data_IF_181781245514
#
_entry.id   IF_181781245514
#
_cell.length_a   1.000
_cell.length_b   1.000
_cell.length_c   1.000
_cell.angle_alpha   90.00
_cell.angle_beta   90.00
_cell.angle_gamma   90.00
#
_symmetry.space_group_name_H-M   'P 1'
#
loop_
_entity.id
_entity.type
_entity.pdbx_description
1 polymer ?
#
# COMPACT_ATOMS: atom_id res chain seq x y z
N UNK A 1 -22.10 7.86 4.89
CA UNK A 1 -21.19 7.86 4.89
C UNK A 1 -20.29 7.21 6.23
N UNK A 2 -20.71 7.19 7.27
CA UNK A 2 -19.80 6.73 8.18
C UNK A 2 -19.87 4.75 8.76
N UNK A 3 -20.70 4.39 7.76
CA UNK A 3 -20.83 2.53 7.53
C UNK A 3 -19.74 1.86 7.08
N UNK A 4 -19.38 2.55 5.75
CA UNK A 4 -18.21 1.90 5.18
C UNK A 4 -16.63 2.11 5.90
N UNK A 5 -16.42 2.77 6.55
CA UNK A 5 -15.25 3.20 7.60
C UNK A 5 -15.61 1.84 8.97
N UNK A 6 -16.28 1.98 9.36
CA UNK A 6 -16.52 0.76 10.57
C UNK A 6 -16.40 -0.15 9.97
N UNK A 7 -16.75 -0.69 8.98
CA UNK A 7 -16.68 -2.23 8.14
C UNK A 7 -15.29 -2.47 7.79
N UNK A 8 -14.50 -1.54 7.59
CA UNK A 8 -13.18 -1.54 7.03
C UNK A 8 -12.29 -2.09 8.09
N UNK A 9 -12.54 -1.21 9.33
CA UNK A 9 -11.54 -1.16 10.55
C UNK A 9 -11.86 -2.54 10.92
N UNK A 10 -13.40 -2.82 11.31
CA UNK A 10 -13.68 -4.43 11.77
C UNK A 10 -13.21 -5.64 10.52
N UNK A 11 -13.19 -5.37 9.41
CA UNK A 11 -12.02 -6.04 8.82
C UNK A 11 -11.29 -6.41 9.12
N UNK A 12 -10.68 -5.21 9.06
CA UNK A 12 -8.70 -5.52 9.15
C UNK A 12 -8.74 -5.84 10.78
N UNK A 13 -9.29 -5.34 12.24
CA UNK A 13 -8.99 -6.01 12.86
C UNK A 13 -9.87 -7.72 12.71
N UNK A 14 -10.50 -7.97 12.35
CA UNK A 14 -10.65 -9.90 12.12
C UNK A 14 -9.84 -10.20 11.88
N UNK A 15 -9.04 -9.64 10.59
CA UNK A 15 -8.04 -10.55 9.70
C UNK A 15 -6.47 -10.20 10.60
N UNK A 16 -6.83 -9.32 11.02
CA UNK A 16 -4.99 -9.05 12.42
C UNK A 16 -5.38 -9.92 13.37
N UNK A 17 -6.69 -10.22 13.88
CA UNK A 17 -7.15 -11.61 14.93
C UNK A 17 -6.69 -12.99 14.38
N UNK A 18 -7.41 -12.98 12.86
CA UNK A 18 -7.38 -14.58 12.96
C UNK A 18 -5.86 -14.77 12.92
N UNK A 19 -4.88 -13.62 11.91
CA UNK A 19 -3.92 -14.08 11.62
C UNK A 19 -2.86 -14.30 12.53
N UNK A 20 -2.78 -13.35 13.82
CA UNK A 20 -2.03 -13.75 15.10
C UNK A 20 -2.31 -14.95 15.58
N UNK A 21 -3.66 -15.30 15.82
CA UNK A 21 -4.38 -16.71 16.57
C UNK A 21 -3.41 -17.75 15.59
N UNK A 22 -3.70 -17.95 14.10
CA UNK A 22 -3.47 -18.87 12.99
C UNK A 22 -2.36 -18.19 12.23
N UNK A 23 -1.30 -18.04 12.95
CA UNK A 23 0.10 -17.64 11.90
C UNK A 23 0.27 -19.07 10.78
N UNK A 24 -0.64 -19.19 9.99
CA UNK A 24 -0.25 -19.88 8.96
C UNK A 24 0.97 -19.28 8.11
N UNK A 25 2.14 -19.93 8.01
CA UNK A 25 3.14 -19.87 7.59
C UNK A 25 3.99 -18.80 7.24
N UNK A 26 3.64 -17.38 7.43
CA UNK A 26 4.27 -16.10 7.67
C UNK A 26 5.28 -16.32 7.22
N UNK A 27 5.73 -16.60 6.08
CA UNK A 27 7.12 -17.29 5.81
C UNK A 27 7.94 -16.01 5.54
N UNK A 28 7.54 -15.42 4.49
CA UNK A 28 8.29 -13.84 4.24
C UNK A 28 8.32 -12.54 5.19
N UNK A 29 7.33 -12.90 5.97
CA UNK A 29 6.79 -11.62 7.56
C UNK A 29 7.78 -12.19 8.37
N UNK A 30 8.37 -13.31 8.84
CA UNK A 30 9.41 -13.98 9.37
C UNK A 30 10.63 -13.52 9.00
N UNK A 31 10.94 -13.38 7.60
CA UNK A 31 12.35 -12.84 6.96
C UNK A 31 12.61 -11.71 7.35
N UNK A 32 11.12 -10.47 6.92
CA UNK A 32 11.40 -9.16 7.33
C UNK A 32 11.36 -9.03 8.48
N UNK A 33 10.70 -10.01 9.93
CA UNK A 33 10.55 -9.29 11.01
C UNK A 33 12.13 -9.69 11.72
N UNK A 34 12.79 -10.85 11.35
CA UNK A 34 13.94 -11.50 11.86
C UNK A 34 15.10 -10.60 11.18
N UNK A 35 14.91 -10.43 10.14
CA UNK A 35 16.28 -9.56 9.53
C UNK A 35 16.25 -8.27 10.14
N UNK A 36 14.70 -7.34 10.67
CA UNK A 36 15.14 -6.21 11.06
C UNK A 36 15.21 -6.43 12.78
N UNK A 37 14.84 -8.05 13.75
CA UNK A 37 15.52 -7.87 14.93
C UNK A 37 17.22 -8.33 14.99
N UNK A 38 17.61 -9.07 13.89
CA UNK A 38 18.83 -9.06 13.99
C UNK A 38 19.98 -7.93 13.60
N UNK A 39 19.44 -7.09 12.82
CA UNK A 39 20.19 -5.73 12.36
C UNK A 39 20.07 -4.60 13.10
N UNK A 40 18.86 -4.65 13.79
CA UNK A 40 18.61 -3.46 14.84
C UNK A 40 18.88 -3.53 16.30
N UNK A 41 18.68 -4.48 16.31
CA UNK A 41 18.73 -5.45 18.26
C UNK A 41 19.68 -6.08 18.04
N UNK A 42 20.43 -6.70 17.43
CA UNK A 42 21.46 -8.08 17.91
C UNK A 42 22.97 -7.52 17.71
N UNK A 43 23.12 -6.15 16.14
CA UNK A 43 24.17 -5.93 15.84
C UNK A 43 24.43 -7.23 14.86
N UNK A 44 23.09 -7.64 14.35
CA UNK A 44 23.86 -8.48 13.07
C UNK A 44 23.61 -8.06 11.88
N UNK A 45 23.82 -8.73 10.36
CA UNK A 45 24.34 -8.01 9.39
C UNK A 45 23.02 -8.06 8.61
N UNK A 46 23.52 -6.98 7.74
CA UNK A 46 21.96 -6.55 7.10
C UNK A 46 21.46 -7.73 5.70
N UNK A 47 22.63 -8.32 5.53
CA UNK A 47 22.69 -9.23 4.49
C UNK A 47 23.06 -10.16 4.38
N UNK A 48 22.95 -11.59 4.62
CA UNK A 48 23.58 -12.98 4.92
C UNK A 48 22.53 -14.13 5.58
N UNK A 49 23.17 -15.26 6.07
CA UNK A 49 22.67 -15.86 7.03
C UNK A 49 22.99 -14.78 8.55
N UNK A 50 21.90 -15.22 9.49
CA UNK A 50 21.78 -14.42 10.69
C UNK A 50 21.71 -15.56 12.12
N UNK A 51 21.50 -14.95 12.83
CA UNK A 51 21.49 -15.88 14.57
C UNK A 51 19.40 -16.15 14.08
N UNK A 52 18.98 -15.34 13.90
CA UNK A 52 17.34 -15.52 13.54
C UNK A 52 16.67 -16.84 12.41
N UNK A 53 17.68 -16.56 11.23
CA UNK A 53 17.17 -17.62 10.41
C UNK A 53 18.43 -18.77 9.47
N UNK A 54 18.63 -19.45 9.45
CA UNK A 54 19.48 -19.98 9.40
C UNK A 54 19.74 -20.45 7.56
N UNK A 55 20.55 -21.25 6.78
CA UNK A 55 20.73 -21.01 5.45
C UNK A 55 19.57 -22.47 5.15
N UNK A 56 19.05 -22.22 3.91
CA UNK A 56 19.03 -21.17 3.14
C UNK A 56 18.47 -19.70 3.02
N UNK A 57 18.10 -19.42 4.06
CA UNK A 57 17.20 -18.03 4.14
C UNK A 57 17.77 -17.33 4.23
N UNK A 58 17.44 -16.06 3.50
CA UNK A 58 18.38 -15.31 3.13
C UNK A 58 17.93 -13.71 2.87
N UNK A 59 17.94 -12.94 3.31
CA UNK A 59 17.09 -11.49 3.26
C UNK A 59 17.52 -11.10 2.02
N UNK A 60 16.67 -10.62 0.87
CA UNK A 60 17.30 -10.12 -0.11
C UNK A 60 16.21 -8.83 -1.32
N UNK A 61 15.31 -8.48 0.29
CA UNK A 61 14.75 -7.32 -0.02
C UNK A 61 14.64 -6.17 -0.06
N UNK A 62 14.73 -5.16 -0.73
CA UNK A 62 15.40 -3.60 -0.11
C UNK A 62 15.33 -2.86 0.86
N UNK A 63 16.32 -2.45 1.45
CA UNK A 63 16.53 -1.89 2.72
C UNK A 63 15.58 -0.81 3.48
N UNK A 64 14.45 -0.78 2.38
CA UNK A 64 13.42 0.19 2.89
C UNK A 64 12.37 -0.98 3.79
N UNK A 65 12.37 -1.92 3.26
CA UNK A 65 11.47 -2.65 4.01
C UNK A 65 11.95 -3.17 5.61
N UNK A 66 13.59 -2.94 5.65
CA UNK A 66 13.99 -3.22 7.00
C UNK A 66 13.91 -1.97 8.11
N UNK A 67 13.74 -0.38 7.21
CA UNK A 67 13.38 0.39 8.08
C UNK A 67 11.87 0.50 8.31
N UNK A 68 10.90 0.07 7.27
CA UNK A 68 9.51 -0.09 8.30
C UNK A 68 9.14 -1.36 9.55
N UNK A 69 10.35 -2.27 9.23
CA UNK A 69 10.03 -3.44 9.83
C UNK A 69 11.06 -2.86 11.53
N UNK A 70 11.54 -2.07 11.93
CA UNK A 70 12.29 -1.62 12.58
C UNK A 70 11.91 -1.21 13.91
N UNK A 71 10.48 -0.36 14.02
CA UNK A 71 9.01 -0.26 15.28
C UNK A 71 8.67 -1.24 15.78
N UNK A 72 8.37 -2.58 14.43
CA UNK A 72 8.15 -4.20 14.37
C UNK A 72 8.95 -4.80 15.29
N UNK A 73 10.50 -4.92 15.23
CA UNK A 73 11.49 -5.93 15.60
C UNK A 73 11.52 -6.08 16.97
N UNK A 74 10.84 -5.22 18.11
CA UNK A 74 10.64 -5.51 19.00
C UNK A 74 9.57 -6.68 19.67
N UNK A 75 8.36 -6.14 18.93
CA UNK A 75 7.53 -7.21 19.41
C UNK A 75 7.44 -8.45 19.15
N UNK A 76 6.68 -9.60 20.05
CA UNK A 76 6.62 -10.87 19.41
C UNK A 76 5.96 -11.57 18.27
N UNK A 77 6.21 -12.01 17.30
CA UNK A 77 6.07 -12.18 15.75
C UNK A 77 4.93 -12.45 15.94
N UNK A 78 3.85 -13.41 16.41
CA UNK A 78 2.51 -13.42 16.58
C UNK A 78 1.56 -12.09 16.51
N UNK A 79 2.71 -10.87 17.15
CA UNK A 79 1.93 -9.51 17.04
C UNK A 79 1.88 -8.77 15.44
N UNK A 80 3.12 -9.38 15.27
CA UNK A 80 3.49 -8.30 14.32
C UNK A 80 2.54 -9.06 12.55
N UNK A 81 2.49 -10.38 12.93
CA UNK A 81 1.61 -11.17 11.92
C UNK A 81 0.18 -10.42 12.01
N UNK A 82 -0.56 -10.14 13.08
CA UNK A 82 -1.60 -9.82 13.53
C UNK A 82 -1.82 -8.56 12.57
N UNK A 83 -0.88 -7.21 13.13
CA UNK A 83 -0.79 -6.13 12.95
C UNK A 83 -0.57 -5.87 11.17
N UNK A 84 0.50 -6.65 10.61
CA UNK A 84 0.50 -6.43 8.85
C UNK A 84 -0.72 -7.07 7.77
N UNK A 85 -1.46 -8.17 8.90
CA UNK A 85 -2.44 -8.39 8.09
C UNK A 85 -3.56 -7.32 8.22
N UNK A 86 -3.71 -6.66 9.50
CA UNK A 86 -4.85 -5.99 9.48
C UNK A 86 -4.26 -4.32 8.81
N UNK A 87 -3.01 -3.93 8.53
CA UNK A 87 -2.76 -2.81 7.37
C UNK A 87 -3.08 -3.24 6.69
N UNK A 88 -2.70 -4.47 5.90
CA UNK A 88 -2.77 -4.56 4.20
C UNK A 88 -4.48 -4.28 4.28
N UNK A 89 -5.36 -5.11 5.09
CA UNK A 89 -7.04 -4.80 5.02
C UNK A 89 -7.28 -3.17 5.16
N UNK A 90 -6.62 -2.46 6.04
CA UNK A 90 -6.54 -0.82 6.43
C UNK A 90 -5.97 -0.24 4.74
N UNK A 91 -5.60 -1.04 4.19
CA UNK A 91 -5.01 0.06 2.79
C UNK A 91 -5.74 -0.41 1.95
N UNK A 92 -6.34 -1.68 2.02
CA UNK A 92 -7.37 -2.00 1.09
C UNK A 92 -8.63 -1.21 1.00
N UNK A 93 -8.65 -1.05 1.72
CA UNK A 93 -10.79 -0.97 2.31
C UNK A 93 -10.34 0.84 1.40
N UNK A 94 -9.61 1.62 1.44
CA UNK A 94 -9.81 3.04 0.70
C UNK A 94 -9.82 3.11 -0.67
N UNK A 95 -9.16 1.85 -1.09
CA UNK A 95 -8.94 1.72 -2.40
C UNK A 95 -10.12 1.23 -3.17
N UNK A 96 -10.87 0.22 -2.43
CA UNK A 96 -11.60 -0.50 -2.63
C UNK A 96 -12.71 0.96 -2.93
N UNK A 97 -12.76 1.58 -1.76
CA UNK A 97 -13.72 2.58 -1.88
C UNK A 97 -13.82 3.44 -2.70
N UNK A 98 -12.52 3.92 -2.76
CA UNK A 98 -12.36 5.42 -3.97
C UNK A 98 -12.84 4.32 -5.55
N UNK A 99 -12.63 3.35 -5.59
CA UNK A 99 -12.79 2.71 -6.62
C UNK A 99 -14.43 2.35 -6.90
N UNK A 100 -14.87 2.50 -6.14
CA UNK A 100 -16.63 1.88 -5.66
C UNK A 100 -17.05 3.04 -6.13
N UNK A 101 -16.99 4.42 -5.38
CA UNK A 101 -17.25 5.54 -5.92
C UNK A 101 -17.46 6.75 -6.75
N UNK A 102 -16.26 6.14 -7.73
CA UNK A 102 -16.06 6.52 -9.00
C UNK A 102 -16.48 5.54 -10.34
N UNK A 103 -16.83 4.31 -9.41
CA UNK A 103 -17.44 3.16 -10.88
C UNK A 103 -18.06 2.27 -9.75
N UNK A 104 -19.27 2.73 -9.79
CA UNK A 104 -20.50 2.76 -8.84
C UNK A 104 -20.58 1.03 -9.67
N UNK A 105 -21.34 -0.40 -8.42
CA UNK A 105 -21.45 -1.44 -8.98
C UNK A 105 -21.95 -1.65 -9.56
N UNK A 106 -23.58 -1.04 -9.94
CA UNK A 106 -24.34 -1.18 -10.66
C UNK A 106 -24.53 -1.37 -12.33
N UNK A 107 -23.19 -1.11 -12.78
CA UNK A 107 -22.59 -0.92 -13.98
C UNK A 107 -21.58 -2.78 -14.18
N UNK A 108 -21.47 -3.22 -13.13
CA UNK A 108 -20.59 -4.54 -12.78
C UNK A 108 -21.73 -5.30 -12.24
N UNK A 109 -21.88 -6.18 -13.40
CA UNK A 109 -22.64 -6.90 -12.98
C UNK A 109 -22.12 -8.38 -12.32
N UNK A 110 -22.45 -9.98 -12.43
CA UNK A 110 -21.99 -10.87 -12.04
C UNK A 110 -20.24 -11.02 -12.07
N UNK A 111 -19.93 -10.12 -13.34
CA UNK A 111 -18.50 -10.22 -13.57
C UNK A 111 -17.86 -9.65 -12.57
N UNK A 112 -18.15 -8.99 -11.56
CA UNK A 112 -17.04 -8.04 -10.66
C UNK A 112 -16.94 -8.98 -9.36
N UNK A 113 -18.43 -10.12 -9.46
CA UNK A 113 -18.17 -11.07 -8.18
C UNK A 113 -17.57 -12.32 -8.48
N UNK A 114 -17.45 -12.39 -10.01
CA UNK A 114 -16.29 -13.37 -10.56
C UNK A 114 -15.05 -12.92 -10.21
N UNK A 115 -14.79 -12.04 -10.62
CA UNK A 115 -13.49 -11.86 -10.44
C UNK A 115 -12.81 -11.53 -8.93
N UNK A 116 -13.51 -10.78 -8.17
CA UNK A 116 -13.45 -11.17 -6.74
C UNK A 116 -13.14 -12.14 -6.41
N UNK A 117 -14.29 -13.68 -6.77
CA UNK A 117 -13.94 -14.67 -6.32
C UNK A 117 -12.79 -15.81 -6.70
N UNK A 118 -11.87 -15.46 -8.06
CA UNK A 118 -11.09 -15.78 -8.61
C UNK A 118 -9.59 -14.85 -7.70
N UNK A 119 -9.77 -13.76 -7.26
CA UNK A 119 -8.69 -12.75 -6.62
C UNK A 119 -8.94 -13.35 -5.68
N UNK A 120 -10.03 -13.63 -4.62
CA UNK A 120 -10.12 -14.02 -3.13
C UNK A 120 -8.77 -14.99 -2.56
N UNK A 121 -8.65 -16.68 -3.39
CA UNK A 121 -7.57 -17.07 -2.87
C UNK A 121 -6.24 -16.08 -3.06
N UNK A 122 -6.11 -15.50 -3.83
CA UNK A 122 -4.59 -14.89 -4.09
C UNK A 122 -4.40 -13.96 -2.66
N UNK A 123 -5.51 -13.20 -2.27
CA UNK A 123 -5.70 -11.91 -1.30
C UNK A 123 -4.99 -12.98 0.24
N UNK A 124 -5.87 -13.92 0.24
CA UNK A 124 -5.90 -14.72 1.73
C UNK A 124 -4.42 -15.87 1.42
N UNK A 125 -3.66 -15.96 0.19
CA UNK A 125 -2.70 -16.83 0.36
C UNK A 125 -1.57 -15.37 0.49
N UNK A 126 -1.76 -13.87 0.08
CA UNK A 126 -0.81 -13.28 0.04
C UNK A 126 -0.65 -12.77 2.06
N UNK A 127 -1.87 -12.80 2.34
CA UNK A 127 -2.09 -12.44 3.48
C UNK A 127 -1.68 -13.35 4.95
N UNK A 128 -1.75 -14.49 4.17
CA UNK A 128 -1.35 -15.65 5.22
C UNK A 128 0.60 -15.82 5.38
N UNK A 129 0.57 -15.47 3.83
CA UNK A 129 2.14 -15.44 3.53
C UNK A 129 2.77 -14.14 4.42
N UNK A 130 2.16 -13.19 4.76
CA UNK A 130 2.54 -11.63 4.79
C UNK A 130 3.44 -11.32 3.56
N UNK A 131 3.33 -11.46 2.45
CA UNK A 131 4.07 -11.24 1.49
C UNK A 131 4.09 -9.55 0.92
N UNK A 132 5.19 -8.40 1.42
CA UNK A 132 4.92 -7.18 0.64
C UNK A 132 4.25 -6.57 -0.63
N UNK A 133 4.35 -7.87 -1.58
CA UNK A 133 4.04 -7.46 -3.03
C UNK A 133 2.95 -7.11 -2.89
N UNK A 134 1.90 -7.28 -2.00
CA UNK A 134 0.38 -6.92 -1.92
C UNK A 134 0.17 -5.47 -1.64
N UNK A 135 0.89 -5.52 -0.65
CA UNK A 135 1.10 -3.64 -0.17
C UNK A 135 1.57 -3.21 -1.50
N UNK A 136 2.72 -3.62 -2.04
CA UNK A 136 3.39 -2.64 -3.24
C UNK A 136 2.19 -2.53 -4.18
N UNK A 137 1.70 -3.35 -4.44
CA UNK A 137 0.35 -3.38 -5.50
C UNK A 137 -1.03 -2.00 -5.00
N UNK A 138 -0.99 -2.58 -3.56
CA UNK A 138 -2.00 -1.32 -2.97
C UNK A 138 -1.87 0.11 -3.35
N UNK A 139 -0.31 0.49 -3.06
CA UNK A 139 0.84 1.60 -3.69
C UNK A 139 0.36 2.05 -4.71
N UNK A 140 0.61 1.36 -5.70
CA UNK A 140 0.68 1.74 -7.17
C UNK A 140 -0.84 1.73 -7.16
N UNK A 141 -2.00 0.86 -7.06
CA UNK A 141 -3.47 1.63 -7.05
C UNK A 141 -3.43 2.46 -6.51
N UNK A 142 -3.43 2.57 -5.68
CA UNK A 142 -3.30 4.21 -4.93
C UNK A 142 -2.93 5.53 -5.85
N UNK A 143 -1.59 5.47 -6.28
CA UNK A 143 -0.66 6.36 -6.90
C UNK A 143 -1.74 6.17 -8.36
N UNK A 144 -2.13 5.35 -8.99
CA UNK A 144 -2.73 5.29 -10.05
C UNK A 144 -4.10 6.35 -10.04
N UNK A 145 -4.91 5.94 -9.05
CA UNK A 145 -6.22 5.75 -8.69
C UNK A 145 -6.07 8.14 -8.24
N UNK A 146 -4.88 8.22 -7.61
CA UNK A 146 -4.64 10.13 -7.40
C UNK A 146 -4.14 10.50 -8.27
N UNK A 147 -3.30 9.81 -9.39
CA UNK A 147 -2.97 10.89 -11.07
C UNK A 147 -3.85 11.21 -11.22
N UNK A 148 -4.90 10.33 -11.53
CA UNK A 148 -5.49 10.78 -12.58
C UNK A 148 -7.09 11.80 -11.98
N UNK A 149 -7.34 12.08 -10.60
CA UNK A 149 -7.30 13.18 -10.21
C UNK A 149 -7.11 14.36 -10.94
N UNK A 150 -5.97 14.20 -11.25
CA UNK A 150 -4.87 16.22 -11.46
C UNK A 150 -5.22 16.32 -12.54
N UNK A 151 -5.57 15.46 -13.96
CA UNK A 151 -5.93 15.74 -14.98
C UNK A 151 -7.31 16.39 -15.22
N UNK A 152 -8.29 16.09 -14.83
CA UNK A 152 -9.22 16.19 -14.89
C UNK A 152 -9.56 18.05 -14.31
N UNK A 153 -8.44 18.18 -12.94
CA UNK A 153 -8.98 19.78 -12.27
C UNK A 153 -8.02 20.80 -13.05
N UNK A 154 -6.98 20.39 -14.08
CA UNK A 154 -6.20 21.01 -14.89
C UNK A 154 -6.82 21.28 -16.08
N UNK A 155 -7.52 20.96 -16.77
CA UNK A 155 -8.60 21.35 -17.56
C UNK A 155 -9.29 22.50 -17.77
N UNK A 156 -9.57 23.43 -17.24
CA UNK A 156 -9.95 24.66 -17.68
C UNK A 156 -9.22 25.75 -16.76
N UNK A 157 -8.58 25.93 -16.11
CA UNK A 157 -8.02 27.28 -15.86
C UNK A 157 -6.23 27.48 -15.77
N UNK A 158 -5.73 27.03 -16.88
CA UNK A 158 -4.27 26.94 -17.33
C UNK A 158 -4.94 28.70 -18.14
N UNK A 159 -3.86 29.64 -17.70
CA UNK A 159 -3.81 31.35 -18.55
C UNK A 159 -3.54 31.27 -19.72
N UNK A 160 -3.99 29.68 -20.78
CA UNK A 160 -3.54 30.07 -22.37
C UNK A 160 -4.54 29.17 -22.93
N UNK A 161 -5.82 29.80 -22.89
CA UNK A 161 -6.96 29.26 -23.36
C UNK A 161 -7.58 30.42 -24.11
N UNK A 162 -6.49 31.26 -24.04
CA UNK A 162 -7.23 32.64 -24.85
C UNK A 162 -6.02 32.38 -26.48
N UNK A 163 -4.98 31.50 -26.33
CA UNK A 163 -4.02 31.59 -27.39
C UNK A 163 -4.97 30.45 -28.53
N UNK A 164 -4.30 31.15 -30.00
CA UNK A 164 -4.93 30.83 -31.12
C UNK A 164 -4.66 29.64 -31.25
N UNK A 165 -5.35 28.20 -32.40
CA UNK A 165 -5.00 26.91 -32.47
C UNK A 165 -3.47 26.35 -32.75
N UNK A 166 -2.58 27.20 -33.12
CA UNK A 166 -1.40 26.88 -33.63
C UNK A 166 -0.29 27.49 -32.37
N UNK A 167 -1.06 27.80 -31.66
CA UNK A 167 0.56 28.07 -30.40
C UNK A 167 0.64 27.36 -29.19
N UNK A 168 -0.70 26.61 -29.10
CA UNK A 168 -0.78 25.33 -27.90
C UNK A 168 0.32 24.20 -28.27
N UNK A 169 0.65 23.98 -29.15
CA UNK A 169 1.72 22.78 -29.72
C UNK A 169 2.83 22.87 -28.96
N UNK A 170 3.38 24.05 -29.26
CA UNK A 170 5.02 24.31 -29.22
C UNK A 170 5.32 24.75 -27.62
N UNK A 171 4.39 25.37 -26.70
CA UNK A 171 4.39 25.70 -25.48
C UNK A 171 4.32 24.25 -24.57
N UNK A 172 3.56 23.23 -25.41
CA UNK A 172 3.84 21.75 -23.81
C UNK A 172 5.04 20.77 -24.57
N UNK A 173 6.16 21.17 -25.58
CA UNK A 173 7.25 20.46 -25.67
C UNK A 173 8.44 21.20 -25.06
N UNK A 174 8.30 22.27 -24.22
CA UNK A 174 9.24 22.83 -23.90
C UNK A 174 9.91 22.49 -22.02
N UNK A 175 8.84 22.33 -21.57
CA UNK A 175 8.82 22.41 -20.17
C UNK A 175 8.72 21.08 -19.33
N UNK A 176 9.13 20.34 -19.90
CA UNK A 176 9.43 18.36 -19.07
C UNK A 176 10.94 18.12 -18.53
N UNK A 177 11.44 18.91 -17.98
CA UNK A 177 12.86 18.93 -17.30
C UNK A 177 12.95 19.26 -16.39
N UNK A 178 12.74 18.22 -15.35
CA UNK A 178 13.39 17.74 -14.18
C UNK A 178 12.78 17.06 -13.12
N UNK A 179 13.17 16.20 -12.68
CA UNK A 179 12.90 15.83 -11.26
C UNK A 179 12.29 16.34 -9.99
N UNK A 180 10.93 16.04 -9.46
CA UNK A 180 10.08 16.32 -8.88
C UNK A 180 9.04 15.45 -8.55
N UNK A 181 8.71 14.87 -9.47
CA UNK A 181 7.27 14.33 -8.97
C UNK A 181 7.40 13.04 -7.77
N UNK A 182 7.97 12.28 -7.50
CA UNK A 182 7.93 11.20 -6.50
C UNK A 182 8.02 11.87 -5.12
N UNK A 183 9.04 12.82 -4.73
CA UNK A 183 9.28 13.45 -3.55
C UNK A 183 7.81 14.18 -3.40
N UNK A 184 7.30 14.71 -4.25
CA UNK A 184 6.14 15.52 -4.13
C UNK A 184 4.64 14.99 -4.14
N UNK A 185 4.20 14.01 -4.65
CA UNK A 185 3.51 12.87 -4.35
C UNK A 185 3.53 12.01 -3.05
N UNK A 186 4.81 11.50 -2.84
CA UNK A 186 4.95 11.18 -0.96
C UNK A 186 4.73 12.01 -0.19
N UNK A 187 5.13 13.53 -0.02
CA UNK A 187 4.99 14.71 0.48
C UNK A 187 3.55 15.14 0.45
N UNK A 188 2.62 14.58 -0.28
CA UNK A 188 1.14 15.05 -0.49
C UNK A 188 0.38 13.69 0.23
N UNK A 189 0.60 12.81 -0.39
CA UNK A 189 0.24 11.44 0.40
C UNK A 189 0.51 11.64 1.86
N UNK A 190 1.35 11.90 2.52
CA UNK A 190 1.63 12.20 3.78
C UNK A 190 0.82 13.65 4.46
N UNK A 191 0.63 14.43 3.70
CA UNK A 191 -0.22 15.50 4.06
C UNK A 191 -1.91 15.59 3.62
N UNK A 192 -1.99 14.41 2.88
CA UNK A 192 -3.46 13.93 3.16
C UNK A 192 -3.89 12.87 4.30
N UNK A 193 -3.15 12.16 4.46
CA UNK A 193 -3.06 11.42 5.66
C UNK A 193 -2.98 12.20 7.22
N UNK A 194 -2.30 13.43 7.27
CA UNK A 194 -2.19 14.26 8.14
C UNK A 194 -3.46 14.96 7.78
N UNK A 195 -4.31 15.40 6.74
CA UNK A 195 -5.52 16.31 6.82
C UNK A 195 -6.82 15.43 7.23
N UNK A 196 -6.53 14.18 7.17
CA UNK A 196 -7.69 13.13 8.32
C UNK A 196 -7.87 13.59 9.43
N UNK A 197 -9.53 14.63 9.10
CA UNK A 197 -9.66 15.46 10.69
C UNK A 197 -9.75 14.71 11.71
N UNK A 198 -9.08 14.92 13.09
CA UNK A 198 -8.66 14.29 13.99
C UNK A 198 -10.22 14.06 14.60
N UNK A 199 -11.45 14.36 14.47
CA UNK A 199 -12.92 14.04 14.86
C UNK A 199 -13.19 13.01 13.94
N UNK A 200 -12.28 11.31 14.72
CA UNK A 200 -13.03 10.54 14.30
C UNK A 200 -12.84 9.53 15.65
#
# INVERSE_FOLDING_TARGET
MRRSGTLIFLGALAAGAVCAMRPLKAVDLHVYHAAARSFFLQNGPMYGANQEFGWPSLYRYPPLFLCLFRPLASLPFRVVVGIWAAFEVLALGPLIRIWYRRHPPARFGPELCFSALILLPYLLYGLQVGNAQLLLVEMVCLALLVSRTWDGDQGLAGPYSSLPCGAQALAHCGDNSRRGGYLYCLARILAWLGKADPSF
#
